data_IF_561346626481
#
_entry.id   IF_561346626481
#
_cell.length_a   1.000
_cell.length_b   1.000
_cell.length_c   1.000
_cell.angle_alpha   90.00
_cell.angle_beta   90.00
_cell.angle_gamma   90.00
#
_symmetry.space_group_name_H-M   'P 1'
#
loop_
_entity.id
_entity.type
_entity.pdbx_description
1 polymer ?
#
# COMPACT_ATOMS: atom_id res chain seq x y z
N UNK A 1 -15.44 1.36 -27.90
CA UNK A 1 -16.39 0.92 -26.51
C UNK A 1 -16.00 -0.26 -25.98
N UNK A 2 -15.52 -0.13 -24.94
CA UNK A 2 -14.90 -1.22 -23.83
C UNK A 2 -16.42 -1.32 -23.73
N UNK A 3 -16.75 -2.76 -23.39
CA UNK A 3 -17.27 -4.17 -23.34
C UNK A 3 -17.63 -3.89 -21.62
N UNK A 4 -18.46 -3.66 -21.76
CA UNK A 4 -19.07 -2.91 -19.86
C UNK A 4 -19.84 -4.52 -19.21
N UNK A 5 -19.40 -5.82 -19.63
CA UNK A 5 -20.00 -6.82 -19.21
C UNK A 5 -19.65 -7.77 -18.27
N UNK A 6 -18.56 -7.38 -17.80
CA UNK A 6 -18.16 -7.85 -16.15
C UNK A 6 -17.48 -6.72 -15.33
N UNK A 7 -17.92 -6.21 -14.53
CA UNK A 7 -17.47 -5.54 -13.58
C UNK A 7 -17.62 -6.69 -12.54
N UNK A 8 -16.91 -7.81 -12.51
CA UNK A 8 -16.46 -8.80 -11.40
C UNK A 8 -16.58 -8.65 -9.81
N UNK A 9 -17.94 -8.16 -9.01
CA UNK A 9 -17.93 -7.64 -7.59
C UNK A 9 -16.14 -7.67 -7.04
N UNK A 10 -15.67 -6.77 -6.82
CA UNK A 10 -14.56 -6.89 -5.82
C UNK A 10 -14.88 -7.73 -4.61
N UNK A 11 -14.19 -8.35 -4.37
CA UNK A 11 -14.41 -9.23 -2.59
C UNK A 11 -14.60 -8.13 -1.64
N UNK A 12 -15.19 -8.43 -0.75
CA UNK A 12 -15.09 -7.30 0.42
C UNK A 12 -14.22 -7.65 1.73
N UNK A 13 -13.75 -9.12 1.22
CA UNK A 13 -12.36 -9.14 2.03
C UNK A 13 -12.06 -10.35 1.60
N UNK A 14 -10.51 -10.32 1.67
CA UNK A 14 -9.40 -11.15 0.76
C UNK A 14 -8.80 -11.42 1.99
N UNK A 15 -7.74 -12.68 1.19
CA UNK A 15 -7.04 -13.54 2.38
C UNK A 15 -7.27 -14.43 2.86
N UNK A 16 -6.88 -15.34 3.55
CA UNK A 16 -6.83 -16.53 4.29
C UNK A 16 -7.83 -16.10 5.69
N UNK A 17 -9.36 -16.80 6.51
CA UNK A 17 -9.76 -16.56 7.39
C UNK A 17 -9.06 -16.56 8.16
N UNK A 18 -8.12 -16.12 9.18
CA UNK A 18 -7.36 -15.84 9.83
C UNK A 18 -6.04 -16.18 10.49
N UNK A 19 -5.11 -16.30 9.37
CA UNK A 19 -3.75 -17.04 9.30
C UNK A 19 -3.25 -15.93 8.17
N UNK A 20 -2.27 -15.28 8.72
CA UNK A 20 -0.85 -14.69 8.21
C UNK A 20 -0.16 -15.44 7.16
N UNK A 21 0.01 -15.83 5.77
CA UNK A 21 0.77 -16.69 5.23
C UNK A 21 1.96 -15.68 4.85
N UNK A 22 2.88 -16.77 4.87
CA UNK A 22 4.57 -16.39 3.90
C UNK A 22 3.18 -16.06 2.58
N UNK A 23 4.62 -14.43 2.46
CA UNK A 23 5.56 -13.72 3.15
C UNK A 23 5.11 -12.77 4.27
N UNK A 24 4.11 -12.55 4.27
CA UNK A 24 3.52 -11.61 5.42
C UNK A 24 4.01 -12.34 6.93
N UNK A 25 4.00 -11.15 8.04
CA UNK A 25 3.91 -10.05 7.88
C UNK A 25 4.92 -9.26 6.72
N UNK A 26 4.95 -7.96 6.27
CA UNK A 26 6.57 -7.55 5.53
C UNK A 26 6.35 -6.00 6.04
N UNK A 27 8.07 -6.45 6.85
CA UNK A 27 7.87 -5.14 7.46
C UNK A 27 8.88 -3.63 6.88
N UNK A 28 8.37 -2.46 7.05
CA UNK A 28 8.53 -1.55 6.57
C UNK A 28 9.08 -0.29 7.41
N UNK A 29 10.04 0.30 7.05
CA UNK A 29 10.33 1.17 7.92
C UNK A 29 11.30 2.97 7.26
N UNK A 30 10.83 3.68 7.79
CA UNK A 30 11.35 5.19 6.84
C UNK A 30 10.88 6.27 7.25
N UNK A 31 11.46 7.46 7.09
CA UNK A 31 10.83 8.91 7.49
C UNK A 31 9.97 9.28 6.18
N UNK A 32 9.03 9.87 6.44
CA UNK A 32 7.98 10.34 5.70
C UNK A 32 8.38 11.20 4.71
N UNK A 33 8.27 10.84 3.72
CA UNK A 33 8.81 11.78 2.40
C UNK A 33 7.80 12.64 1.59
N UNK A 34 7.93 13.24 0.97
CA UNK A 34 7.02 14.56 0.03
C UNK A 34 6.84 13.04 -1.50
N UNK A 35 5.71 13.02 -1.98
CA UNK A 35 5.48 12.63 -2.62
C UNK A 35 5.51 13.36 -4.22
N UNK A 36 5.66 12.50 -5.11
CA UNK A 36 5.10 13.60 -6.36
C UNK A 36 3.56 14.75 -6.39
N UNK A 37 4.15 15.20 -6.80
CA UNK A 37 2.77 16.13 -6.35
C UNK A 37 2.08 16.00 -7.70
N UNK A 38 1.62 15.18 -7.24
CA UNK A 38 -0.02 14.62 -8.07
C UNK A 38 -0.93 14.06 -6.93
N UNK A 39 -2.06 14.61 -6.62
CA UNK A 39 -3.40 13.87 -6.71
C UNK A 39 -3.50 13.90 -5.21
N UNK A 40 -2.58 14.52 -3.57
CA UNK A 40 -2.95 14.39 -2.53
C UNK A 40 -4.18 15.22 -1.94
N UNK A 41 -4.18 16.41 -2.61
CA UNK A 41 -5.06 17.17 -1.38
C UNK A 41 -6.68 17.00 -2.07
N UNK A 42 -6.96 16.73 -3.06
CA UNK A 42 -8.24 16.62 -3.32
C UNK A 42 -8.78 15.21 -2.99
N UNK A 43 -8.65 14.63 -2.75
CA UNK A 43 -9.13 12.96 -2.20
C UNK A 43 -9.26 12.86 -0.72
N UNK A 44 -9.10 13.46 -0.10
CA UNK A 44 -9.24 13.62 1.29
C UNK A 44 -8.58 12.15 2.02
N UNK A 45 -7.84 11.65 1.31
CA UNK A 45 -7.30 10.37 2.16
C UNK A 45 -5.93 11.20 1.97
N UNK A 46 -5.51 10.55 3.66
CA UNK A 46 -3.70 11.30 3.38
C UNK A 46 -3.17 9.99 3.41
N UNK A 47 -2.31 10.17 2.17
CA UNK A 47 -1.17 9.54 1.81
C UNK A 47 0.40 9.79 2.40
N UNK A 48 1.19 8.69 3.05
CA UNK A 48 2.34 8.61 3.39
C UNK A 48 3.61 7.82 2.45
N UNK A 49 4.39 8.70 2.08
CA UNK A 49 5.79 8.03 0.93
C UNK A 49 6.40 7.69 1.66
N UNK A 50 7.44 6.20 1.66
CA UNK A 50 8.50 6.22 1.84
C UNK A 50 9.91 6.40 1.30
N UNK A 51 10.69 6.50 1.70
CA UNK A 51 11.71 6.38 1.01
C UNK A 51 12.25 5.73 -0.25
N UNK A 52 12.67 6.33 -1.16
CA UNK A 52 13.16 6.02 -2.17
C UNK A 52 14.25 4.45 -2.08
N UNK A 53 14.47 4.42 -1.34
CA UNK A 53 15.89 3.29 -1.34
C UNK A 53 14.98 2.31 -0.63
N UNK A 54 13.71 2.31 0.61
CA UNK A 54 12.84 1.62 0.93
C UNK A 54 12.11 0.88 -0.07
N UNK A 55 11.52 1.83 -0.75
CA UNK A 55 10.25 0.82 -1.92
C UNK A 55 11.21 0.35 -2.72
N UNK A 56 12.52 0.41 -3.34
CA UNK A 56 13.10 0.10 -4.18
C UNK A 56 13.86 -1.46 -3.63
N UNK A 57 13.81 -0.99 -2.67
CA UNK A 57 14.64 -2.67 -1.31
C UNK A 57 13.13 -3.18 -1.34
N UNK A 58 11.97 -2.72 -1.34
CA UNK A 58 10.72 -3.66 -1.07
C UNK A 58 10.31 -4.30 -2.14
N UNK A 59 10.48 -3.92 -3.19
CA UNK A 59 10.51 -4.09 -4.56
C UNK A 59 11.28 -5.24 -5.58
N UNK A 60 12.07 -5.82 -4.41
CA UNK A 60 12.91 -7.04 -4.85
C UNK A 60 11.96 -8.60 -4.28
N UNK A 61 11.07 -8.30 -3.01
CA UNK A 61 10.70 -9.18 -2.38
C UNK A 61 8.86 -9.30 -2.35
N UNK A 62 8.81 -8.20 -3.05
CA UNK A 62 7.41 -7.80 -2.92
C UNK A 62 6.43 -7.26 -4.05
N UNK A 63 5.58 -7.36 -4.81
CA UNK A 63 5.15 -6.94 -6.27
C UNK A 63 4.81 -6.09 -6.46
N UNK A 64 4.25 -4.86 -6.96
CA UNK A 64 3.84 -3.91 -7.23
C UNK A 64 2.50 -3.77 -7.43
N UNK A 65 1.98 -3.51 -6.01
CA UNK A 65 0.21 -4.41 -6.02
C UNK A 65 -0.46 -3.07 -4.66
N UNK A 66 -1.74 -3.28 -4.43
CA UNK A 66 -2.51 -2.83 -3.13
C UNK A 66 -2.39 -3.54 -2.02
N UNK A 67 -1.69 -3.40 -1.10
CA UNK A 67 -1.68 -4.68 0.25
C UNK A 67 -2.73 -3.44 1.11
N UNK A 68 -2.54 -4.23 2.06
CA UNK A 68 -3.33 -3.81 3.20
C UNK A 68 -2.70 -4.00 4.78
N UNK A 69 -2.69 -3.72 5.81
CA UNK A 69 -1.62 -3.65 6.51
C UNK A 69 -2.05 -2.87 7.95
N UNK A 70 -0.94 -2.62 9.17
CA UNK A 70 -1.00 -1.56 9.82
C UNK A 70 0.38 -0.47 9.40
N UNK A 71 0.11 1.18 9.66
CA UNK A 71 0.69 2.10 9.69
C UNK A 71 0.57 2.32 11.23
N UNK A 72 1.97 2.61 11.30
CA UNK A 72 2.59 3.47 12.72
C UNK A 72 3.30 4.82 12.51
N UNK A 73 2.98 5.79 12.77
CA UNK A 73 3.69 7.19 13.04
C UNK A 73 4.22 7.18 13.94
N UNK A 74 6.08 7.66 14.10
CA UNK A 74 6.08 8.05 15.32
C UNK A 74 6.73 9.24 15.36
N UNK A 75 6.77 10.52 15.92
CA UNK A 75 6.78 11.96 15.89
C UNK A 75 8.74 11.64 16.56
N UNK A 76 9.04 12.03 16.43
CA UNK A 76 10.41 12.54 16.67
C UNK A 76 9.95 14.02 17.56
N UNK A 77 10.24 14.44 19.04
CA UNK A 77 10.33 15.55 19.19
C UNK A 77 11.32 16.38 19.31
#
# INVERSE_FOLDING_TARGET
>A
MADESQTQQRPLVIGNNGKVEEPYPVKLKGSATKGFVRGGKELAIPTVNLPENVSQRAGQFIETSIYTGELAQQFIE
#
